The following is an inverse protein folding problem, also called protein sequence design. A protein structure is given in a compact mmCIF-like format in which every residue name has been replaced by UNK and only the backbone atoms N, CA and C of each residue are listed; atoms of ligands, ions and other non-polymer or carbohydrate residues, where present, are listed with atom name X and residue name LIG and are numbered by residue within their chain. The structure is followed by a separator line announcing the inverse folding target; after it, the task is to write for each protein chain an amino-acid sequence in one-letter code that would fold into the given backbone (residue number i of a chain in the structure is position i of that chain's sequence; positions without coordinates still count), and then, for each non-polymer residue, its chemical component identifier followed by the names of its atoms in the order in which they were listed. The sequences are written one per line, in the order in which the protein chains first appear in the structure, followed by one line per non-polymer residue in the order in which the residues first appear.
data_IF_486141075393
#
_entry.id   IF_486141075393
#
_cell.length_a   1.000
_cell.length_b   1.000
_cell.length_c   1.000
_cell.angle_alpha   90.00
_cell.angle_beta   90.00
_cell.angle_gamma   90.00
#
_symmetry.space_group_name_H-M   'P 1'
#
loop_
_entity.id
_entity.type
_entity.pdbx_description
1 polymer ?
#
# COMPACT_ATOMS: atom_id res chain seq x y z
N UNK A 1 1.76 -29.27 -56.55
CA UNK A 1 1.58 -28.05 -54.80
C UNK A 1 1.31 -28.56 -53.50
N UNK A 2 2.40 -28.91 -52.72
CA UNK A 2 2.42 -29.44 -51.62
C UNK A 2 3.34 -28.93 -50.52
N UNK A 3 3.56 -27.65 -50.55
CA UNK A 3 3.75 -26.79 -49.55
C UNK A 3 3.23 -25.90 -48.11
N UNK A 4 1.85 -26.04 -48.68
CA UNK A 4 0.97 -24.96 -47.69
C UNK A 4 0.73 -25.54 -46.25
N UNK A 5 0.50 -27.17 -46.40
CA UNK A 5 0.28 -27.93 -45.23
C UNK A 5 2.09 -27.58 -43.83
N UNK A 6 2.86 -27.93 -44.45
CA UNK A 6 4.01 -28.27 -43.64
C UNK A 6 4.00 -26.79 -42.85
N UNK A 7 3.60 -25.27 -43.22
CA UNK A 7 3.73 -24.24 -42.51
C UNK A 7 2.86 -23.92 -41.82
N UNK A 8 1.70 -24.73 -41.55
CA UNK A 8 0.93 -24.55 -40.54
C UNK A 8 1.03 -25.64 -39.02
N UNK A 9 1.36 -26.75 -39.45
CA UNK A 9 2.00 -27.22 -38.62
C UNK A 9 2.99 -26.58 -37.34
N UNK A 10 4.20 -25.49 -38.05
CA UNK A 10 4.93 -25.02 -37.47
C UNK A 10 4.69 -24.04 -36.72
N UNK A 11 3.60 -23.34 -36.95
CA UNK A 11 3.17 -22.03 -36.17
C UNK A 11 2.26 -22.99 -35.13
N UNK A 12 1.90 -23.83 -35.33
CA UNK A 12 0.82 -24.51 -34.06
C UNK A 12 1.88 -24.94 -32.75
N UNK A 13 3.34 -25.39 -33.04
CA UNK A 13 4.16 -26.02 -32.06
C UNK A 13 4.83 -25.23 -31.62
N UNK A 14 4.92 -23.36 -31.93
CA UNK A 14 5.40 -22.65 -31.65
C UNK A 14 4.38 -21.85 -30.74
N UNK A 15 3.31 -21.91 -31.36
CA UNK A 15 2.25 -21.47 -30.11
C UNK A 15 1.86 -22.41 -28.50
N UNK A 16 2.40 -23.27 -28.66
CA UNK A 16 2.01 -24.58 -27.81
C UNK A 16 2.93 -24.18 -26.55
N UNK A 17 4.44 -23.80 -26.79
CA UNK A 17 5.68 -23.37 -26.12
C UNK A 17 5.40 -22.09 -25.45
N UNK A 18 4.61 -20.99 -26.05
CA UNK A 18 4.40 -20.31 -25.04
C UNK A 18 3.96 -20.15 -23.74
N UNK A 19 2.56 -21.26 -23.89
CA UNK A 19 1.81 -21.34 -22.96
C UNK A 19 1.99 -22.23 -21.97
N UNK A 20 3.60 -22.46 -21.93
CA UNK A 20 4.04 -22.92 -20.55
C UNK A 20 4.33 -22.05 -19.74
N UNK A 21 3.01 -22.00 -18.69
CA UNK A 21 3.24 -20.55 -17.76
C UNK A 21 4.84 -21.08 -17.25
N UNK A 22 5.51 -20.17 -17.12
CA UNK A 22 7.06 -19.73 -16.22
C UNK A 22 5.55 -19.08 -15.24
N UNK A 23 5.57 -19.75 -14.06
CA UNK A 23 5.24 -18.51 -13.27
C UNK A 23 6.00 -17.57 -12.67
N UNK A 24 5.72 -16.51 -13.06
CA UNK A 24 6.72 -15.33 -12.81
C UNK A 24 7.71 -15.55 -11.28
N UNK A 25 8.97 -16.04 -11.40
CA UNK A 25 9.97 -16.77 -10.44
C UNK A 25 9.64 -15.24 -9.04
N UNK A 26 9.29 -15.97 -8.16
CA UNK A 26 9.20 -14.86 -6.91
C UNK A 26 10.41 -14.23 -6.42
N UNK A 27 10.44 -13.04 -6.67
CA UNK A 27 11.63 -12.09 -6.00
C UNK A 27 12.04 -12.83 -5.31
N UNK A 28 13.99 -12.77 -5.72
CA UNK A 28 14.55 -13.38 -4.59
C UNK A 28 14.05 -12.63 -2.79
N UNK A 29 13.76 -13.83 -2.55
CA UNK A 29 13.75 -12.66 -0.95
C UNK A 29 14.54 -12.12 -0.24
N UNK A 30 14.60 -10.99 -0.76
CA UNK A 30 15.07 -10.27 0.49
C UNK A 30 15.90 -10.20 1.60
N UNK A 31 16.88 -10.61 1.65
CA UNK A 31 17.51 -11.50 3.62
C UNK A 31 17.66 -10.50 4.39
N UNK A 32 16.75 -9.58 4.83
CA UNK A 32 16.78 -8.73 6.08
C UNK A 32 17.39 -9.65 6.98
N UNK A 33 18.11 -8.88 7.46
CA UNK A 33 18.72 -8.63 8.84
C UNK A 33 17.83 -9.44 10.06
N UNK A 34 17.86 -9.64 11.06
CA UNK A 34 16.92 -9.69 12.04
C UNK A 34 16.94 -7.99 12.99
N UNK A 35 17.99 -8.09 13.07
CA UNK A 35 18.09 -6.51 13.10
C UNK A 35 17.33 -5.43 12.28
N UNK A 36 17.20 -5.15 11.16
CA UNK A 36 15.95 -4.41 10.21
C UNK A 36 15.02 -5.17 10.12
N UNK A 37 14.69 -6.16 10.75
CA UNK A 37 13.74 -6.48 11.02
C UNK A 37 12.89 -5.92 12.40
N UNK A 38 13.83 -6.02 13.24
CA UNK A 38 13.54 -5.60 14.21
C UNK A 38 13.42 -4.11 14.86
N UNK A 39 14.39 -2.96 13.68
CA UNK A 39 14.00 -1.95 13.63
C UNK A 39 13.00 -1.30 12.93
N UNK A 40 12.14 -1.99 11.79
CA UNK A 40 11.35 -1.84 10.94
C UNK A 40 9.99 -1.92 11.77
N UNK A 41 9.72 -2.89 12.61
CA UNK A 41 9.10 -3.32 13.60
C UNK A 41 8.33 -2.61 14.66
N UNK A 42 9.77 -1.82 15.18
CA UNK A 42 9.65 -0.53 16.29
C UNK A 42 9.10 0.39 15.48
N UNK A 43 9.68 0.98 13.89
CA UNK A 43 9.09 1.95 13.15
C UNK A 43 7.32 1.41 13.52
N UNK A 44 6.75 0.74 12.81
CA UNK A 44 5.77 0.40 12.77
C UNK A 44 4.64 0.36 14.27
N UNK A 45 5.48 0.23 15.34
CA UNK A 45 4.64 0.26 16.59
C UNK A 45 4.52 1.99 16.89
N UNK A 46 5.71 2.76 16.42
CA UNK A 46 5.59 4.16 16.81
C UNK A 46 4.45 4.63 15.79
N UNK A 47 4.81 4.39 14.69
CA UNK A 47 3.20 4.48 13.94
C UNK A 47 1.91 4.43 14.19
N UNK A 48 1.90 3.74 14.60
CA UNK A 48 0.68 3.08 15.69
C UNK A 48 0.51 4.09 16.40
N UNK A 49 1.48 4.63 17.30
CA UNK A 49 1.05 5.15 18.52
C UNK A 49 0.42 6.67 18.15
N UNK A 50 1.27 6.84 16.41
CA UNK A 50 0.81 8.53 15.77
C UNK A 50 -0.68 8.42 15.80
N UNK A 51 -0.82 7.01 14.84
CA UNK A 51 -2.64 6.72 14.88
C UNK A 51 -3.20 7.06 15.80
N UNK A 52 -3.15 6.77 17.10
CA UNK A 52 -3.65 6.73 18.52
C UNK A 52 -3.62 7.74 18.80
N UNK A 53 -2.99 9.14 18.26
CA UNK A 53 -3.12 10.29 18.34
C UNK A 53 -4.03 10.85 17.43
N UNK A 54 -3.84 10.44 16.18
CA UNK A 54 -4.86 11.14 15.06
C UNK A 54 -6.21 10.77 15.76
N UNK A 55 -6.70 9.53 15.83
CA UNK A 55 -7.68 9.14 16.46
C UNK A 55 -8.36 9.75 17.72
N UNK A 56 -7.24 10.01 18.87
CA UNK A 56 -7.80 10.58 19.66
C UNK A 56 -8.50 11.80 18.90
N UNK A 57 -7.86 12.95 18.66
CA UNK A 57 -7.66 14.26 18.26
C UNK A 57 -9.03 14.48 17.58
N UNK A 58 -9.38 13.15 16.03
CA UNK A 58 -10.66 13.18 15.52
C UNK A 58 -12.03 12.66 16.15
N UNK A 59 -11.79 12.00 17.16
CA UNK A 59 -12.72 11.27 18.12
C UNK A 59 -13.47 12.77 19.32
N UNK A 60 -12.38 13.60 19.29
CA UNK A 60 -12.73 15.45 20.10
C UNK A 60 -13.42 16.18 19.32
N UNK A 61 -13.23 16.18 18.22
CA UNK A 61 -14.17 16.85 17.07
C UNK A 61 -12.56 17.92 16.39
N UNK A 62 -11.94 17.17 16.89
CA UNK A 62 -10.75 18.32 15.95
C UNK A 62 -10.24 18.04 14.85
N UNK A 63 -10.12 18.50 13.71
CA UNK A 63 -9.86 18.81 12.50
C UNK A 63 -8.18 18.36 12.60
N UNK A 64 -7.75 17.31 11.66
CA UNK A 64 -6.12 16.74 11.68
C UNK A 64 -5.75 17.60 10.06
N UNK A 65 -4.69 18.21 10.24
CA UNK A 65 -4.12 19.02 8.94
C UNK A 65 -4.06 18.15 7.96
N UNK A 66 -4.20 18.60 6.57
CA UNK A 66 -3.96 17.99 6.14
C UNK A 66 -2.12 17.69 6.11
N UNK A 67 -1.69 18.95 6.13
CA UNK A 67 -0.18 18.75 6.24
C UNK A 67 0.65 18.05 7.39
N UNK A 68 -0.22 17.23 8.42
CA UNK A 68 0.08 16.33 9.21
C UNK A 68 -0.18 15.03 9.01
N UNK A 69 -1.04 15.08 8.66
CA UNK A 69 -1.83 13.23 7.40
C UNK A 69 -0.48 12.75 6.37
N UNK A 70 -0.35 13.78 5.67
CA UNK A 70 0.23 14.07 4.35
C UNK A 70 1.69 13.61 4.66
N UNK A 71 2.19 14.11 6.15
CA UNK A 71 3.77 13.97 5.97
C UNK A 71 3.80 12.61 6.69
N UNK A 72 2.86 12.21 7.92
CA UNK A 72 2.62 10.66 7.80
C UNK A 72 2.86 9.57 6.81
N UNK A 73 1.58 9.98 6.28
CA UNK A 73 1.45 9.11 4.96
C UNK A 73 2.61 8.90 4.30
N UNK A 74 3.33 9.95 4.10
CA UNK A 74 4.52 10.16 2.83
C UNK A 74 5.64 9.27 3.94
N UNK A 75 5.62 9.62 4.92
CA UNK A 75 6.96 8.88 5.80
C UNK A 75 6.68 6.51 5.67
N UNK A 76 4.71 6.89 6.22
CA UNK A 76 4.61 5.51 6.36
C UNK A 76 4.87 4.50 5.06
N UNK A 77 4.53 5.14 4.07
CA UNK A 77 4.38 4.63 2.33
C UNK A 77 5.65 4.22 2.01
N UNK A 78 7.22 5.34 2.28
CA UNK A 78 8.49 4.66 2.27
C UNK A 78 8.65 3.98 3.11
N UNK A 79 8.46 3.66 4.47
CA UNK A 79 9.04 2.26 5.40
C UNK A 79 8.47 0.98 4.71
N UNK A 80 6.83 0.86 4.27
CA UNK A 80 5.52 0.25 3.89
C UNK A 80 6.90 -0.58 2.94
N UNK A 81 7.07 0.53 1.72
CA UNK A 81 7.53 0.10 0.32
C UNK A 81 9.10 -0.66 0.66
N UNK A 82 10.09 -0.15 1.71
CA UNK A 82 11.10 -0.73 1.83
C UNK A 82 11.11 -2.21 2.03
N UNK A 83 9.90 -2.67 2.26
CA UNK A 83 9.42 -3.73 2.39
C UNK A 83 8.63 -4.69 1.92
N UNK A 84 8.35 -3.92 0.54
CA UNK A 84 7.43 -4.74 -0.75
C UNK A 84 7.77 -4.14 -1.63
N UNK A 85 8.52 -5.03 -2.57
CA UNK A 85 9.21 -4.88 -4.25
C UNK A 85 8.19 -4.13 -4.88
N UNK A 86 7.09 -4.90 -4.84
CA UNK A 86 5.97 -4.39 -5.60
C UNK A 86 5.24 -2.95 -5.36
N UNK A 87 5.24 -2.75 -4.02
CA UNK A 87 4.57 -1.58 -3.65
C UNK A 87 5.67 -0.44 -3.38
N UNK A 88 6.76 -0.95 -3.47
CA UNK A 88 8.34 -0.23 -4.06
C UNK A 88 8.06 0.55 -5.66
N UNK A 89 8.00 -0.56 -6.55
CA UNK A 89 8.11 -0.17 -7.39
C UNK A 89 6.60 0.09 -8.22
N UNK A 90 5.50 0.46 -7.30
CA UNK A 90 4.61 1.05 -7.48
C UNK A 90 4.90 2.45 -7.48
N UNK A 91 5.49 2.68 -6.07
CA UNK A 91 5.37 3.70 -5.21
C UNK A 91 6.11 4.84 -6.04
N UNK A 92 7.05 4.04 -6.50
CA UNK A 92 8.69 4.39 -6.57
C UNK A 92 9.00 4.37 -8.42
N UNK A 93 7.99 4.08 -9.03
CA UNK A 93 8.05 4.54 -10.27
C UNK A 93 8.80 5.86 -10.61
N UNK A 94 8.99 5.53 -12.00
CA UNK A 94 9.97 6.96 -13.12
C UNK A 94 10.92 7.69 -12.23
N UNK A 95 11.50 7.40 -11.11
CA UNK A 95 12.14 7.48 -10.32
C UNK A 95 11.35 8.43 -9.51
N UNK A 96 10.37 8.59 -9.16
CA UNK A 96 8.84 8.93 -8.12
C UNK A 96 9.84 8.73 -6.42
N UNK A 97 9.50 9.73 -5.49
CA UNK A 97 9.46 9.30 -4.00
C UNK A 97 8.24 8.98 -3.93
N UNK A 98 7.78 9.09 -2.26
CA UNK A 98 6.27 8.66 -2.00
C UNK A 98 6.06 10.38 -2.00
N UNK A 99 6.57 11.24 -1.59
CA UNK A 99 6.01 12.87 -1.86
C UNK A 99 5.15 12.74 -3.26
N UNK A 100 6.26 12.75 -4.22
CA UNK A 100 6.45 12.78 -6.04
C UNK A 100 4.67 12.03 -6.13
N UNK A 101 4.73 11.07 -5.89
CA UNK A 101 3.82 9.79 -5.85
C UNK A 101 2.49 10.50 -5.34
N UNK A 102 2.15 11.10 -4.03
CA UNK A 102 1.36 11.31 -3.80
C UNK A 102 1.45 12.69 -4.38
N UNK A 103 1.83 13.29 -4.80
CA UNK A 103 1.30 15.11 -5.29
C UNK A 103 1.04 15.04 -6.74
N UNK A 104 1.67 13.91 -7.35
CA UNK A 104 1.47 13.72 -9.00
C UNK A 104 0.15 12.23 -9.13
N UNK A 105 0.25 11.16 -9.00
CA UNK A 105 -0.34 9.84 -9.12
C UNK A 105 -1.64 9.58 -8.33
N UNK A 106 -1.26 9.73 -6.83
CA UNK A 106 -2.53 10.11 -5.86
C UNK A 106 -3.52 10.74 -5.75
N UNK A 107 -2.69 12.40 -6.29
CA UNK A 107 -3.89 13.33 -6.11
C UNK A 107 -4.78 13.71 -7.08
N UNK A 108 -4.22 13.00 -8.61
CA UNK A 108 -4.84 13.12 -9.88
C UNK A 108 -5.85 12.10 -9.86
N UNK A 109 -5.65 10.97 -9.35
CA UNK A 109 -6.50 9.85 -9.12
C UNK A 109 -6.28 8.92 -8.26
N UNK A 110 -6.99 9.65 -6.43
CA UNK A 110 -6.93 8.99 -5.60
C UNK A 110 -7.91 7.07 -5.75
N UNK A 111 -8.69 7.23 -6.37
CA UNK A 111 -9.49 5.77 -6.53
C UNK A 111 -8.59 4.81 -7.56
N UNK A 112 -8.04 5.27 -8.20
CA UNK A 112 -7.19 4.35 -8.93
C UNK A 112 -6.12 3.72 -8.23
N UNK A 113 -5.23 4.69 -7.69
CA UNK A 113 -4.26 4.63 -6.27
C UNK A 113 -4.38 3.11 -5.72
N UNK A 114 -5.68 3.39 -5.22
CA UNK A 114 -6.20 2.63 -3.59
C UNK A 114 -6.58 1.58 -4.22
N UNK A 115 -7.12 1.12 -5.82
CA UNK A 115 -7.84 0.00 -6.04
C UNK A 115 -6.72 -0.69 -6.68
N UNK A 116 -5.65 -0.29 -7.06
CA UNK A 116 -4.76 -0.33 -7.86
C UNK A 116 -3.58 -1.36 -6.47
N UNK A 117 -3.19 -0.90 -5.37
CA UNK A 117 -2.96 -1.49 -3.97
C UNK A 117 -3.42 -2.29 -3.36
N UNK A 118 -5.11 -2.21 -3.42
CA UNK A 118 -5.86 -3.55 -3.05
C UNK A 118 -5.90 -4.94 -3.94
N UNK A 119 -6.31 -3.93 -5.33
CA UNK A 119 -5.18 -5.52 -6.64
C UNK A 119 -3.85 -6.54 -6.08
N UNK A 120 -3.06 -5.41 -5.81
CA UNK A 120 -1.45 -6.05 -5.57
C UNK A 120 -2.13 -6.49 -4.20
N UNK A 121 -2.76 -6.43 -2.84
CA UNK A 121 -2.92 -7.28 -1.81
C UNK A 121 -3.06 -8.49 -2.00
N UNK A 122 -4.41 -8.74 -3.36
CA UNK A 122 -4.76 -9.82 -3.19
C UNK A 122 -3.70 -11.03 -3.62
N UNK A 123 -2.88 -10.38 -4.23
CA UNK A 123 -1.52 -11.40 -4.72
C UNK A 123 -0.20 -11.76 -3.89
N UNK A 124 -0.58 -11.58 -2.24
CA UNK A 124 0.42 -12.03 -1.32
C UNK A 124 1.00 -10.85 -1.03
N UNK A 125 2.02 -10.82 0.32
CA UNK A 125 2.30 -9.91 1.24
C UNK A 125 1.00 -8.92 2.22
N UNK A 126 -0.28 -9.42 2.05
CA UNK A 126 -1.70 -8.87 2.32
C UNK A 126 -1.64 -7.49 3.21
N UNK A 127 -1.05 -8.20 4.33
CA UNK A 127 -0.67 -6.92 5.79
C UNK A 127 -0.44 -5.62 5.30
N UNK A 128 1.02 -5.74 4.70
CA UNK A 128 1.97 -4.44 4.23
C UNK A 128 0.59 -3.44 3.26
N UNK A 129 0.32 -4.07 2.16
CA UNK A 129 -0.38 -3.62 1.01
C UNK A 129 -1.65 -3.25 1.55
N UNK A 130 -2.62 -3.62 2.35
CA UNK A 130 -3.75 -3.27 2.95
C UNK A 130 -3.57 -1.58 4.22
N UNK A 131 -1.98 -1.81 4.34
CA UNK A 131 -1.89 -1.04 5.46
C UNK A 131 -1.24 0.18 4.30
N UNK A 132 -0.47 0.15 3.33
CA UNK A 132 -0.76 1.04 2.28
C UNK A 132 -1.74 1.79 1.86
N UNK A 133 -2.94 1.09 1.61
CA UNK A 133 -4.17 0.96 1.43
C UNK A 133 -4.49 1.98 1.65
N UNK A 134 -5.04 1.94 3.40
CA UNK A 134 -5.57 2.35 4.19
C UNK A 134 -5.07 3.48 4.64
N UNK A 135 -3.69 4.09 4.34
CA UNK A 135 -2.90 4.90 4.54
C UNK A 135 -3.20 6.21 3.69
N UNK A 136 -3.72 5.86 2.33
CA UNK A 136 -4.18 5.96 1.21
C UNK A 136 -5.86 7.10 1.44
N UNK A 137 -6.74 5.59 1.95
CA UNK A 137 -7.90 6.22 2.44
C UNK A 137 -7.99 7.12 3.25
N UNK A 138 -7.30 7.57 4.31
CA UNK A 138 -7.26 8.09 5.41
C UNK A 138 -6.57 9.70 4.85
N UNK A 139 -6.48 9.91 3.83
CA UNK A 139 -5.84 11.33 3.16
C UNK A 139 -7.14 11.67 2.37
N UNK A 140 -8.03 11.07 1.84
CA UNK A 140 -9.26 10.83 0.95
C UNK A 140 -10.45 10.74 2.12
N UNK A 141 -10.44 10.60 3.27
CA UNK A 141 -10.91 11.12 4.62
C UNK A 141 -10.90 12.36 5.65
N UNK A 142 -9.74 13.40 5.00
CA UNK A 142 -9.48 14.77 5.56
C UNK A 142 -10.81 15.71 5.64
N UNK A 143 -11.44 15.87 7.13
CA UNK A 143 -12.51 17.11 6.93
C UNK A 143 -12.13 18.01 6.34
N UNK A 144 -12.75 18.86 5.28
CA UNK A 144 -12.11 20.60 4.83
C UNK A 144 -13.35 21.34 5.92
N UNK A 145 -12.28 22.35 6.31
CA UNK A 145 -13.06 23.34 7.38
C UNK A 145 -13.80 24.39 6.81
N UNK A 146 -14.11 24.71 5.22
CA UNK A 146 -14.80 25.34 5.12
C UNK A 146 -16.20 24.67 4.31
N UNK A 147 -16.39 23.40 4.76
CA UNK A 147 -17.54 22.51 4.42
C UNK A 147 -18.62 22.98 5.76
N UNK A 148 -19.73 22.64 5.43
CA UNK A 148 -20.90 22.32 6.56
C UNK A 148 -20.53 21.37 7.88
N UNK A 149 -20.91 22.05 9.28
CA UNK A 149 -20.68 20.93 10.40
C UNK A 149 -20.53 20.06 10.01
N UNK A 150 -22.09 19.60 9.82
CA UNK A 150 -22.49 18.27 9.42
C UNK A 150 -21.79 16.97 8.82
N UNK A 151 -21.20 17.91 7.63
CA UNK A 151 -20.41 17.14 7.20
C UNK A 151 -19.10 16.71 7.03
N UNK A 152 -18.51 17.75 7.99
CA UNK A 152 -17.25 17.96 8.61
C UNK A 152 -17.43 16.54 9.35
N UNK A 153 -18.47 16.08 10.37
CA UNK A 153 -18.67 15.19 11.40
C UNK A 153 -19.03 13.87 10.44
N UNK A 154 -19.77 13.58 9.19
CA UNK A 154 -19.25 12.80 8.46
C UNK A 154 -18.14 12.33 8.37
N UNK A 155 -17.12 13.34 7.29
CA UNK A 155 -15.90 12.78 6.71
C UNK A 155 -15.16 12.30 8.55
N UNK A 156 -15.07 13.14 9.53
CA UNK A 156 -14.24 12.75 10.49
C UNK A 156 -14.40 11.06 10.88
N UNK A 157 -15.65 11.18 11.07
CA UNK A 157 -16.22 9.72 10.98
C UNK A 157 -15.74 8.74 10.28
N UNK A 158 -15.35 8.66 8.57
CA UNK A 158 -15.09 7.88 8.04
C UNK A 158 -13.37 8.27 8.16
N UNK A 159 -12.52 9.38 8.47
CA UNK A 159 -11.03 9.58 9.00
C UNK A 159 -10.67 8.26 9.84
N UNK A 160 -11.93 8.29 10.93
CA UNK A 160 -11.44 7.69 12.43
C UNK A 160 -12.04 6.02 11.91
N UNK A 161 -12.38 5.88 10.44
CA UNK A 161 -13.31 3.98 10.40
C UNK A 161 -12.00 3.93 9.31
N UNK A 162 -11.17 4.68 8.69
CA UNK A 162 -9.90 4.64 7.89
C UNK A 162 -8.73 4.43 8.80
N UNK A 163 -8.80 5.22 9.90
CA UNK A 163 -7.37 5.11 10.92
C UNK A 163 -7.68 3.77 11.97
N UNK A 164 -8.70 3.92 11.89
CA UNK A 164 -8.88 2.28 12.62
C UNK A 164 -8.28 0.76 12.01
N UNK A 165 -8.86 0.95 10.97
CA UNK A 165 -8.25 -0.38 9.81
C UNK A 165 -6.82 -0.19 9.56
N UNK A 166 -6.20 1.36 9.47
CA UNK A 166 -4.77 1.38 9.01
C UNK A 166 -4.15 0.81 10.53
N UNK A 167 -4.56 1.27 11.63
CA UNK A 167 -4.00 0.52 12.54
C UNK A 167 -3.92 -0.77 13.13
N UNK A 168 -5.13 -1.66 12.56
CA UNK A 168 -5.49 -2.91 12.53
C UNK A 168 -4.36 -3.74 11.30
N UNK A 169 -4.17 -2.71 10.59
CA UNK A 169 -3.32 -3.65 9.24
C UNK A 169 -1.78 -3.20 9.46
N UNK A 170 -1.51 -2.25 10.64
CA UNK A 170 0.10 -2.21 11.05
C UNK A 170 0.27 -3.35 12.47
N UNK A 171 -0.94 -3.16 13.01
CA UNK A 171 -0.94 -4.15 14.33
C UNK A 171 -0.51 -5.90 13.54
N UNK A 172 -1.34 -5.92 12.42
CA UNK A 172 -0.71 -7.79 11.71
C UNK A 172 0.82 -7.41 10.52
N UNK A 173 1.04 -6.04 10.56
CA UNK A 173 2.50 -6.43 9.80
C UNK A 173 3.70 -6.53 10.87
N UNK A 174 2.93 -5.77 12.18
CA UNK A 174 4.28 -5.83 13.62
C UNK A 174 4.03 -7.61 14.00
N UNK A 175 2.93 -7.97 13.95
CA UNK A 175 2.74 -9.52 14.31
C UNK A 175 3.29 -10.49 13.07
N UNK A 176 3.27 -10.28 12.13
CA UNK A 176 3.74 -10.91 11.03
C UNK A 176 5.59 -11.00 11.15
N UNK A 177 5.69 -9.52 11.95
CA UNK A 177 7.72 -9.89 12.14
C UNK A 177 8.09 -9.83 13.20
N UNK A 178 7.07 -10.42 14.59
CA UNK A 178 7.53 -11.32 15.18
C UNK A 178 8.57 -12.16 15.43
N UNK A 179 9.71 -12.36 15.87
CA UNK A 179 10.35 -13.58 16.32
C UNK A 179 9.33 -15.20 16.12
N UNK A 180 9.49 -15.64 15.12
CA UNK A 180 8.38 -16.89 15.50
C UNK A 180 9.42 -17.73 16.89
N UNK A 181 8.46 -17.94 17.96
CA UNK A 181 8.87 -18.35 19.16
C UNK A 181 9.13 -20.18 18.33
N UNK A 182 9.94 -20.47 18.96
CA UNK A 182 10.07 -22.46 18.45
C UNK A 182 9.68 -23.52 18.81
#
# INVERSE_FOLDING_TARGET
MPTLRLRLLHLLMVLMVCLGGCAPAEPPAIVVSEEEREEFRQEILADMDKIDTFLQKSRRGVNISEMSLGWFVMILLNELSAQDGRLFDHIHHDDANAELYLRNDFQTNPAREIAAIDAMARDGRTSIRLAAREALICLTSLPDNNTPVEVQVETRTELVAALLRLRRYLAKVAQDLAPQSP
#
